data_IF_729183839039
#
_entry.id   IF_729183839039
#
_cell.length_a   1.000
_cell.length_b   1.000
_cell.length_c   1.000
_cell.angle_alpha   90.00
_cell.angle_beta   90.00
_cell.angle_gamma   90.00
#
_symmetry.space_group_name_H-M   'P 1'
#
loop_
_entity.id
_entity.type
_entity.pdbx_description
1 polymer ?
#
# COMPACT_ATOMS: atom_id res chain seq x y z
N UNK A 1 -6.21 -9.65 20.88
CA UNK A 1 -6.21 -8.59 21.54
C UNK A 1 -5.29 -7.42 21.14
N UNK A 2 -5.37 -6.48 20.51
CA UNK A 2 -3.98 -5.82 19.33
C UNK A 2 -3.33 -5.26 20.93
N UNK A 3 -2.09 -5.10 20.09
CA UNK A 3 -1.09 -4.16 21.48
C UNK A 3 -1.38 -2.80 21.08
N UNK A 4 -1.33 -2.06 22.42
CA UNK A 4 -1.05 -0.83 22.42
C UNK A 4 -0.17 -0.20 22.07
N UNK A 5 0.05 0.75 20.50
CA UNK A 5 1.01 1.48 20.01
C UNK A 5 1.24 2.46 21.28
N UNK A 6 2.20 2.63 21.28
CA UNK A 6 3.54 4.50 21.98
C UNK A 6 3.42 5.19 20.72
N UNK A 7 3.89 6.25 21.40
CA UNK A 7 4.36 7.58 20.40
C UNK A 7 5.26 6.35 19.03
N UNK A 8 6.20 6.34 19.91
CA UNK A 8 7.40 5.63 19.32
C UNK A 8 7.08 4.57 18.18
N UNK A 9 6.28 3.35 18.59
CA UNK A 9 5.87 2.68 17.77
C UNK A 9 4.95 3.19 16.45
N UNK A 10 4.27 4.30 16.99
CA UNK A 10 3.67 5.06 16.06
C UNK A 10 4.64 5.59 14.65
N UNK A 11 5.91 6.83 15.23
CA UNK A 11 6.22 6.83 14.60
C UNK A 11 7.37 6.25 13.49
N UNK A 12 7.83 5.07 14.23
CA UNK A 12 8.31 3.95 13.17
C UNK A 12 7.51 3.92 12.31
N UNK A 13 6.10 3.35 12.57
CA UNK A 13 4.97 3.14 11.34
C UNK A 13 4.84 4.02 10.39
N UNK A 14 4.84 5.06 10.26
CA UNK A 14 4.54 6.48 10.02
C UNK A 14 5.73 6.52 8.83
N UNK A 15 7.20 6.76 9.38
CA UNK A 15 8.46 6.85 8.82
C UNK A 15 8.58 5.38 7.63
N UNK A 16 8.61 4.15 8.11
CA UNK A 16 8.25 3.19 7.29
C UNK A 16 7.24 3.05 6.11
N UNK A 17 6.04 3.93 6.21
CA UNK A 17 5.18 4.02 5.25
C UNK A 17 5.05 4.80 4.33
N UNK A 18 6.38 5.96 4.35
CA UNK A 18 6.89 6.98 3.66
C UNK A 18 8.45 6.63 2.97
N UNK A 19 9.16 5.62 3.69
CA UNK A 19 9.53 5.15 3.32
C UNK A 19 10.43 4.06 3.66
N UNK A 20 10.03 2.87 3.36
CA UNK A 20 10.60 1.43 4.19
C UNK A 20 12.37 1.42 3.86
N UNK A 21 12.35 1.70 2.58
CA UNK A 21 14.14 1.01 2.05
C UNK A 21 15.10 2.09 2.57
N UNK A 22 14.42 3.45 2.36
CA UNK A 22 15.80 4.30 2.19
C UNK A 22 15.73 4.49 3.69
N UNK A 23 14.68 4.67 5.01
CA UNK A 23 14.58 4.77 6.42
C UNK A 23 14.98 4.17 7.10
N UNK A 24 16.59 4.01 7.24
CA UNK A 24 17.41 3.20 8.53
C UNK A 24 17.19 3.41 10.07
N UNK A 25 17.30 2.33 10.66
CA UNK A 25 16.86 2.88 12.23
C UNK A 25 17.97 3.60 12.98
N UNK A 26 18.80 4.43 12.19
CA UNK A 26 19.83 5.55 12.68
C UNK A 26 18.91 6.27 12.40
N UNK A 27 18.25 6.88 10.84
CA UNK A 27 18.03 8.08 10.48
C UNK A 27 16.33 8.10 11.33
N UNK A 28 15.71 7.16 11.68
CA UNK A 28 14.43 7.22 12.50
C UNK A 28 15.32 7.35 13.85
N UNK A 29 16.00 6.93 14.86
CA UNK A 29 16.64 7.45 15.97
C UNK A 29 16.84 8.73 16.01
N UNK A 30 17.80 9.19 15.20
CA UNK A 30 17.65 10.75 14.87
C UNK A 30 16.12 11.65 14.58
N UNK A 31 15.33 11.26 14.27
CA UNK A 31 14.18 11.78 14.16
C UNK A 31 13.95 11.55 15.46
N UNK A 32 12.90 10.65 16.24
CA UNK A 32 11.94 10.14 17.17
C UNK A 32 12.74 10.35 19.01
N UNK A 33 14.25 10.10 18.97
CA UNK A 33 14.92 10.64 20.20
C UNK A 33 15.22 9.86 20.69
N UNK A 34 15.24 8.25 19.88
CA UNK A 34 15.80 6.86 20.89
C UNK A 34 16.33 6.47 19.98
N UNK A 35 17.57 5.57 20.90
CA UNK A 35 18.39 4.62 20.38
C UNK A 35 18.57 3.70 19.36
N UNK A 36 19.11 3.51 18.40
CA UNK A 36 19.11 2.65 16.81
C UNK A 36 18.44 1.14 17.51
N UNK A 37 19.45 1.09 18.28
CA UNK A 37 19.38 -0.51 18.94
C UNK A 37 17.63 -0.54 19.16
N UNK A 38 16.86 0.73 20.34
CA UNK A 38 15.48 0.54 20.65
C UNK A 38 14.72 0.30 19.38
N UNK A 39 15.30 1.32 18.06
CA UNK A 39 14.16 1.09 17.09
C UNK A 39 14.25 -0.13 16.46
N UNK A 40 15.26 -1.28 16.91
CA UNK A 40 15.25 -2.26 16.21
C UNK A 40 14.37 -3.38 16.79
N UNK A 41 14.79 -3.38 17.85
CA UNK A 41 13.94 -3.92 18.93
C UNK A 41 12.69 -3.88 18.66
N UNK A 42 11.77 -2.49 18.74
CA UNK A 42 10.31 -2.08 18.47
C UNK A 42 10.06 -2.68 16.69
N UNK A 43 10.75 -2.55 15.89
CA UNK A 43 10.42 -3.20 14.24
C UNK A 43 10.30 -4.84 14.76
N UNK A 44 10.85 -5.50 15.19
CA UNK A 44 11.28 -6.58 15.40
C UNK A 44 10.08 -6.87 16.09
N UNK A 45 9.44 -6.50 17.21
CA UNK A 45 8.38 -6.26 17.98
C UNK A 45 7.14 -6.22 16.84
N UNK A 46 6.96 -5.24 16.71
CA UNK A 46 5.65 -4.38 15.77
C UNK A 46 5.76 -6.14 14.21
N UNK A 47 6.86 -6.71 13.68
CA UNK A 47 6.63 -7.49 13.23
C UNK A 47 5.82 -9.11 13.48
N UNK A 48 6.90 -9.64 14.75
CA UNK A 48 6.53 -10.22 15.57
C UNK A 48 4.33 -10.42 15.56
N UNK A 49 4.46 -9.10 16.47
CA UNK A 49 3.07 -8.94 16.67
C UNK A 49 1.91 -8.76 15.70
N UNK A 50 2.84 -8.72 14.01
CA UNK A 50 2.20 -9.26 12.57
C UNK A 50 1.05 -8.05 12.81
N UNK A 51 1.62 -6.50 13.13
CA UNK A 51 1.29 -5.10 13.18
C UNK A 51 1.71 -4.80 11.87
N UNK A 52 3.00 -5.24 11.40
CA UNK A 52 3.92 -5.54 10.22
C UNK A 52 4.32 -6.47 9.53
N UNK A 53 3.45 -6.61 8.51
CA UNK A 53 3.07 -7.60 7.74
C UNK A 53 4.36 -7.86 6.52
N UNK A 54 4.74 -6.79 5.99
CA UNK A 54 5.79 -6.87 5.02
C UNK A 54 5.72 -5.76 4.48
N UNK A 55 6.97 -5.44 3.76
CA UNK A 55 7.42 -4.99 2.86
C UNK A 55 6.90 -4.22 1.19
N UNK A 56 6.30 -3.90 0.73
CA UNK A 56 6.37 -3.79 -0.57
C UNK A 56 6.54 -2.29 -1.38
N UNK A 57 7.01 -2.45 -2.39
CA UNK A 57 7.31 -1.44 -3.07
C UNK A 57 6.46 -0.62 -3.99
N UNK A 58 5.81 0.52 -4.22
CA UNK A 58 5.22 0.85 -4.73
C UNK A 58 5.92 0.66 -6.40
N UNK A 59 4.98 0.25 -7.55
CA UNK A 59 5.39 -0.15 -8.26
C UNK A 59 4.31 0.84 -9.49
N UNK A 60 5.56 1.25 -10.29
CA UNK A 60 4.63 2.53 -11.67
C UNK A 60 4.88 0.86 -12.64
N UNK A 61 3.24 0.43 -13.25
CA UNK A 61 3.42 -0.64 -14.17
C UNK A 61 3.24 0.26 -15.46
N UNK A 62 3.44 1.80 -15.63
CA UNK A 62 3.20 2.64 -16.89
C UNK A 62 4.60 2.56 -16.93
N UNK A 63 5.44 2.71 -16.21
CA UNK A 63 7.04 2.74 -16.29
C UNK A 63 7.40 1.28 -16.53
N UNK A 64 6.65 0.17 -16.04
CA UNK A 64 7.25 -0.90 -16.21
C UNK A 64 6.47 -1.75 -17.37
N UNK A 65 6.03 -1.05 -18.27
CA UNK A 65 5.35 -1.53 -19.99
C UNK A 65 4.06 -2.49 -19.26
N UNK A 66 3.39 -2.28 -18.47
CA UNK A 66 2.14 -3.19 -18.00
C UNK A 66 0.98 -1.97 -17.97
N UNK A 67 0.40 -1.27 -18.76
CA UNK A 67 -0.37 -0.15 -18.86
C UNK A 67 -2.02 -0.20 -18.40
N UNK A 68 -2.29 -1.48 -18.36
CA UNK A 68 -3.44 -1.50 -17.84
C UNK A 68 -3.45 -2.57 -16.81
N UNK A 69 -4.59 -1.05 -15.97
CA UNK A 69 -4.78 -1.73 -14.66
C UNK A 69 -6.36 -1.78 -14.89
N UNK A 70 -6.73 -2.66 -13.57
CA UNK A 70 -8.58 -3.14 -13.93
C UNK A 70 -8.56 -3.32 -12.33
N UNK A 71 -9.72 -2.95 -11.78
CA UNK A 71 -10.47 -3.12 -11.03
C UNK A 71 -11.59 -4.05 -11.10
N UNK A 72 -11.64 -5.21 -11.30
CA UNK A 72 -13.13 -6.32 -10.81
C UNK A 72 -13.85 -5.71 -9.16
N UNK A 73 -15.51 -5.88 -9.15
CA UNK A 73 -15.60 -5.72 -8.28
C UNK A 73 -17.06 -7.37 -8.54
N UNK A 74 -16.76 -7.89 -7.38
CA UNK A 74 -17.13 -8.87 -7.67
C UNK A 74 -18.41 -9.06 -6.57
N UNK A 75 -19.45 -10.32 -6.94
CA UNK A 75 -20.52 -10.66 -6.11
C UNK A 75 -19.93 -12.45 -5.70
N UNK A 76 -19.82 -12.52 -4.26
CA UNK A 76 -19.96 -14.13 -4.17
C UNK A 76 -20.46 -14.47 -2.59
N UNK A 77 -21.12 -15.51 -2.51
CA UNK A 77 -22.06 -15.98 -1.55
C UNK A 77 -21.24 -15.83 0.31
N UNK A 78 -21.78 -14.84 0.93
CA UNK A 78 -20.78 -14.96 2.51
C UNK A 78 -19.98 -16.11 3.07
N UNK A 79 -20.82 -17.46 2.77
CA UNK A 79 -20.30 -18.60 3.24
C UNK A 79 -19.22 -19.36 2.66
N UNK A 80 -18.74 -18.52 1.23
CA UNK A 80 -17.56 -19.12 0.17
C UNK A 80 -16.61 -18.13 0.15
N UNK A 81 -16.92 -17.13 0.61
CA UNK A 81 -16.25 -15.57 0.24
C UNK A 81 -14.54 -16.21 0.30
N UNK A 82 -13.51 -16.63 1.50
CA UNK A 82 -12.25 -16.85 1.58
C UNK A 82 -12.25 -17.73 0.34
N UNK A 83 -12.80 -18.56 -0.12
CA UNK A 83 -12.58 -19.78 -0.87
C UNK A 83 -12.28 -19.01 -2.20
N UNK A 84 -13.34 -18.41 -2.95
CA UNK A 84 -13.47 -17.25 -3.83
C UNK A 84 -12.06 -16.65 -3.77
N UNK A 85 -11.72 -15.61 -2.94
CA UNK A 85 -10.54 -15.09 -2.44
C UNK A 85 -9.44 -15.58 -3.08
N UNK A 86 -8.83 -16.81 -2.25
CA UNK A 86 -7.99 -17.86 -2.38
C UNK A 86 -7.71 -18.00 -3.87
N UNK A 87 -8.65 -18.81 -4.54
CA UNK A 87 -8.69 -19.10 -5.86
C UNK A 87 -8.38 -17.48 -6.67
N UNK A 88 -9.13 -17.05 -6.82
CA UNK A 88 -8.71 -15.47 -7.48
C UNK A 88 -7.42 -14.82 -7.08
N UNK A 89 -6.49 -14.81 -6.10
CA UNK A 89 -5.58 -14.45 -5.65
C UNK A 89 -4.28 -15.37 -6.23
N UNK A 90 -5.21 -16.70 -6.80
CA UNK A 90 -3.70 -17.83 -7.59
C UNK A 90 -3.99 -17.08 -9.23
N UNK A 91 -4.73 -16.45 -9.45
CA UNK A 91 -4.59 -16.25 -10.84
C UNK A 91 -3.36 -15.19 -11.32
N UNK A 92 -3.00 -15.31 -12.39
CA UNK A 92 -1.95 -14.45 -12.91
C UNK A 92 -2.13 -13.46 -13.59
N UNK A 93 -1.79 -11.83 -12.75
CA UNK A 93 -2.03 -10.83 -13.61
C UNK A 93 -2.77 -10.11 -11.90
N UNK A 94 -3.35 -10.86 -10.99
CA UNK A 94 -3.84 -10.39 -9.82
C UNK A 94 -3.27 -9.90 -9.40
N UNK A 95 -3.07 -8.63 -8.32
CA UNK A 95 -1.98 -8.18 -7.23
C UNK A 95 -2.50 -7.95 -6.24
N UNK A 96 -3.55 -6.98 -6.05
CA UNK A 96 -4.66 -6.90 -4.69
C UNK A 96 -5.53 -7.42 -4.88
N UNK A 97 -6.14 -8.19 -3.73
CA UNK A 97 -7.74 -9.06 -3.41
C UNK A 97 -8.52 -8.56 -1.94
N UNK A 98 -9.58 -7.59 -2.09
CA UNK A 98 -9.96 -7.31 -0.88
C UNK A 98 -11.17 -8.14 -0.27
N UNK A 99 -11.48 -7.92 0.60
CA UNK A 99 -12.65 -9.19 1.22
C UNK A 99 -13.49 -7.77 1.68
N UNK A 100 -15.12 -7.24 1.45
CA UNK A 100 -15.39 -6.29 2.21
C UNK A 100 -16.64 -7.22 3.06
N UNK A 101 -16.37 -6.83 4.30
CA UNK A 101 -17.33 -7.10 5.26
C UNK A 101 -18.70 -7.12 5.28
N UNK A 102 -18.93 -6.32 4.35
CA UNK A 102 -20.62 -6.09 4.17
C UNK A 102 -20.73 -5.82 2.40
N UNK A 103 -22.12 -5.90 2.57
CA UNK A 103 -22.81 -5.58 1.11
C UNK A 103 -22.94 -6.83 0.26
N UNK A 104 -23.57 -6.90 -1.37
CA UNK A 104 -23.53 -7.89 -1.97
C UNK A 104 -22.05 -8.09 -3.15
N UNK A 105 -21.13 -6.67 -3.14
CA UNK A 105 -20.13 -6.57 -4.01
C UNK A 105 -19.42 -6.76 -3.00
N UNK A 106 -18.69 -7.56 -2.46
CA UNK A 106 -17.79 -8.31 -1.37
C UNK A 106 -16.59 -8.66 -1.55
N UNK A 107 -16.50 -8.93 -2.96
CA UNK A 107 -14.80 -8.96 -3.09
C UNK A 107 -14.23 -7.71 -4.35
N UNK A 108 -13.45 -7.30 -3.92
CA UNK A 108 -12.43 -6.15 -5.08
C UNK A 108 -10.95 -6.19 -5.65
N UNK A 109 -10.92 -7.12 -6.72
CA UNK A 109 -9.77 -7.58 -7.21
C UNK A 109 -9.20 -6.70 -8.02
N UNK A 110 -8.24 -6.07 -7.96
CA UNK A 110 -6.82 -5.49 -8.69
C UNK A 110 -5.84 -5.90 -9.85
N UNK A 111 -6.32 -6.24 -10.81
CA UNK A 111 -5.32 -6.70 -12.06
C UNK A 111 -4.68 -5.79 -12.67
N UNK A 112 -3.29 -6.57 -12.93
CA UNK A 112 -2.82 -5.26 -14.22
C UNK A 112 -2.56 -6.67 -15.57
N UNK A 113 -2.24 -5.49 -16.97
CA UNK A 113 -1.65 -6.43 -17.82
C UNK A 113 -1.20 -6.01 -18.75
N UNK A 114 -0.28 -6.40 -19.89
CA UNK A 114 0.20 -5.45 -20.94
C UNK A 114 -0.61 -5.36 -22.23
N UNK A 115 -1.70 -5.64 -21.95
CA UNK A 115 -2.63 -6.02 -23.27
C UNK A 115 -4.36 -6.24 -22.93
N UNK A 116 -4.97 -6.02 -23.66
CA UNK A 116 -6.42 -6.49 -23.39
C UNK A 116 -6.69 -7.55 -23.87
N UNK A 117 -5.76 -8.39 -23.92
CA UNK A 117 -6.06 -10.21 -24.36
C UNK A 117 -5.49 -10.94 -22.71
N UNK A 118 -4.75 -9.86 -22.26
CA UNK A 118 -4.95 -10.53 -21.05
C UNK A 118 -4.83 -10.59 -19.94
N UNK A 119 -6.30 -9.34 -19.85
CA UNK A 119 -6.91 -8.77 -19.48
C UNK A 119 -8.28 -9.72 -19.67
N UNK A 120 -8.74 -9.97 -21.28
CA UNK A 120 -9.32 -11.26 -21.14
C UNK A 120 -9.52 -12.81 -20.62
N UNK A 121 -7.75 -13.10 -20.61
CA UNK A 121 -7.43 -14.31 -19.77
C UNK A 121 -8.23 -13.88 -18.52
N UNK A 122 -8.16 -13.13 -17.70
CA UNK A 122 -8.01 -13.12 -16.35
C UNK A 122 -9.64 -12.63 -16.13
N UNK A 123 -10.44 -11.95 -17.07
CA UNK A 123 -11.52 -12.14 -16.53
C UNK A 123 -12.30 -13.62 -17.49
N UNK A 124 -11.42 -14.15 -17.59
CA UNK A 124 -12.15 -15.79 -17.88
C UNK A 124 -11.73 -16.68 -17.09
N UNK A 125 -10.82 -16.49 -16.32
CA UNK A 125 -10.56 -17.33 -15.24
C UNK A 125 -10.52 -16.88 -13.66
N UNK A 126 -11.47 -15.60 -13.31
CA UNK A 126 -12.54 -15.49 -12.28
C UNK A 126 -13.48 -15.85 -12.91
N UNK A 127 -14.37 -15.76 -14.21
CA UNK A 127 -15.44 -16.59 -13.62
C UNK A 127 -15.16 -17.95 -14.23
N UNK A 128 -14.39 -18.71 -14.40
CA UNK A 128 -13.57 -20.11 -14.20
C UNK A 128 -13.83 -20.34 -12.79
N UNK A 129 -13.96 -19.63 -11.65
CA UNK A 129 -13.87 -19.75 -10.22
C UNK A 129 -15.42 -20.04 -10.09
N UNK A 130 -16.51 -19.59 -11.02
CA UNK A 130 -17.91 -19.34 -10.27
C UNK A 130 -18.11 -17.84 -10.12
N UNK A 131 -16.93 -17.23 -9.71
CA UNK A 131 -17.55 -15.79 -9.19
C UNK A 131 -18.35 -14.62 -10.18
N UNK A 132 -19.11 -14.34 -9.46
CA UNK A 132 -19.95 -13.31 -10.32
C UNK A 132 -19.25 -11.74 -10.40
N UNK A 133 -18.85 -11.73 -11.66
CA UNK A 133 -18.36 -10.13 -11.45
C UNK A 133 -19.68 -8.94 -11.96
N UNK A 134 -19.63 -8.00 -11.17
CA UNK A 134 -20.78 -7.65 -11.40
C UNK A 134 -20.38 -6.21 -12.29
N UNK A 135 -18.99 -5.30 -11.80
CA UNK A 135 -18.59 -4.54 -13.33
C UNK A 135 -16.94 -4.57 -12.80
N UNK A 136 -15.99 -4.12 -13.97
CA UNK A 136 -14.98 -3.90 -13.99
C UNK A 136 -14.50 -2.29 -14.65
N UNK A 137 -13.17 -1.82 -14.14
CA UNK A 137 -13.29 -0.74 -13.81
C UNK A 137 -11.71 -0.37 -14.29
N UNK A 138 -11.56 0.17 -15.23
CA UNK A 138 -9.82 0.88 -15.73
C UNK A 138 -9.37 2.09 -15.05
N UNK A 139 -8.60 1.02 -13.76
CA UNK A 139 -7.75 2.42 -13.52
C UNK A 139 -7.21 3.39 -13.96
N UNK A 140 -7.19 4.76 -13.51
CA UNK A 140 -6.00 5.71 -14.05
C UNK A 140 -4.77 5.75 -13.45
N UNK A 141 -4.78 5.83 -12.19
CA UNK A 141 -3.65 6.36 -11.49
C UNK A 141 -4.82 5.99 -9.51
N UNK A 142 -3.60 5.54 -9.05
CA UNK A 142 -3.70 5.10 -7.47
C UNK A 142 -2.93 6.04 -6.66
N UNK A 143 -3.37 7.10 -5.63
CA UNK A 143 -2.46 7.44 -4.46
C UNK A 143 -2.69 6.61 -3.55
N UNK A 144 -1.45 6.31 -2.76
CA UNK A 144 -1.12 5.83 -1.30
C UNK A 144 -0.68 6.97 -0.92
N UNK A 145 -1.07 7.22 0.32
CA UNK A 145 -0.04 8.02 1.80
C UNK A 145 0.17 7.20 3.07
N UNK A 146 1.22 7.42 3.93
CA UNK A 146 1.13 7.29 5.39
C UNK A 146 -0.45 7.28 6.00
N UNK A 147 -0.81 6.97 7.35
CA UNK A 147 -1.63 7.17 7.66
C UNK A 147 -1.44 8.65 8.79
N UNK A 148 -1.52 9.24 8.75
CA UNK A 148 -1.54 10.61 9.18
C UNK A 148 -1.97 10.85 10.97
N UNK A 149 -2.82 9.78 11.57
CA UNK A 149 -2.67 9.50 13.00
C UNK A 149 -1.21 9.25 13.56
N UNK A 150 -0.44 8.86 12.95
CA UNK A 150 0.79 7.47 13.06
C UNK A 150 1.87 8.71 13.48
N UNK A 151 1.73 10.47 13.16
CA UNK A 151 2.32 11.18 12.67
C UNK A 151 2.52 11.92 14.16
N UNK A 152 3.69 12.29 14.79
CA UNK A 152 3.69 13.07 16.27
C UNK A 152 3.45 14.59 15.60
N UNK A 153 3.07 15.13 16.40
CA UNK A 153 2.42 16.40 16.70
C UNK A 153 3.97 17.02 16.89
N UNK A 154 4.67 18.02 16.36
CA UNK A 154 6.41 18.38 16.67
C UNK A 154 7.44 18.44 15.41
N UNK A 155 6.46 17.68 14.64
CA UNK A 155 7.60 16.90 13.16
C UNK A 155 7.05 18.35 12.02
N UNK A 156 6.40 18.65 12.70
CA UNK A 156 5.52 20.72 11.14
C UNK A 156 6.46 21.41 10.39
N UNK A 157 7.64 21.36 11.14
CA UNK A 157 8.49 22.36 10.78
C UNK A 157 9.27 21.43 9.84
N UNK A 158 9.34 20.28 9.55
CA UNK A 158 10.42 19.68 8.27
C UNK A 158 10.47 19.77 6.77
N UNK A 159 8.75 19.48 6.93
CA UNK A 159 8.03 20.06 5.18
C UNK A 159 8.23 21.40 5.24
N UNK A 160 8.06 22.41 6.06
CA UNK A 160 8.54 23.58 5.84
C UNK A 160 9.85 24.07 5.26
N UNK A 161 10.87 23.67 5.22
CA UNK A 161 12.18 23.75 5.12
C UNK A 161 12.68 23.03 3.61
N UNK A 162 12.09 22.15 2.87
CA UNK A 162 12.00 21.97 1.34
C UNK A 162 12.08 22.90 0.41
N UNK A 163 10.51 23.68 0.80
CA UNK A 163 9.75 24.81 -0.10
C UNK A 163 10.38 25.67 0.02
N UNK A 164 11.58 26.24 0.91
CA UNK A 164 12.53 27.33 0.74
C UNK A 164 13.96 27.59 0.17
N UNK A 165 14.19 26.56 -0.15
CA UNK A 165 15.70 26.47 -0.96
C UNK A 165 15.81 26.37 -2.30
N UNK A 166 14.32 26.50 -3.40
CA UNK A 166 14.20 26.60 -4.42
C UNK A 166 14.23 28.23 -4.77
N UNK A 167 13.76 29.08 -3.88
CA UNK A 167 13.45 30.08 -4.52
C UNK A 167 14.67 31.07 -4.60
N UNK A 168 16.01 31.21 -4.26
CA UNK A 168 17.03 32.04 -3.75
C UNK A 168 17.95 31.83 -5.10
N UNK A 169 17.65 31.27 -6.49
CA UNK A 169 18.77 31.01 -7.34
C UNK A 169 18.29 31.63 -8.60
N UNK A 170 17.02 32.24 -8.88
CA UNK A 170 17.20 32.95 -9.87
C UNK A 170 17.09 34.54 -10.06
N UNK A 171 17.65 35.30 -9.23
CA UNK A 171 17.97 37.01 -9.30
C UNK A 171 19.56 37.05 -9.48
N UNK A 172 20.11 36.65 -10.69
CA UNK A 172 21.42 37.31 -11.46
C UNK A 172 21.47 37.16 -12.55
N UNK A 173 20.95 37.83 -13.54
CA UNK A 173 21.37 38.07 -15.10
C UNK A 173 21.28 39.12 -15.23
N UNK A 174 21.28 40.56 -15.35
CA UNK A 174 21.44 41.79 -16.37
C UNK A 174 22.71 42.18 -16.12
#
# INVERSE_FOLDING_TARGET
MGRDLDDVDRSILYLLQEDARGTSAKAMSDTIGVSASTIRNRIDQLEDDGIIRGYHPEIDYEAANIPLQVTFVISAPPTELQDYSEQIRGIQGVIDVREMLTGQRNIHVHVVGTDTNEITQITDAIHDTGAKIESSEVMRQRHVQPFNHFFLQGTEDMDARDDAVDKDDNSATE
#
